data_IF_118191516209
#
_entry.id   IF_118191516209
#
_cell.length_a   1.000
_cell.length_b   1.000
_cell.length_c   1.000
_cell.angle_alpha   90.00
_cell.angle_beta   90.00
_cell.angle_gamma   90.00
#
_symmetry.space_group_name_H-M   'P 1'
#
loop_
_entity.id
_entity.type
_entity.pdbx_description
1 polymer ?
#
# COMPACT_ATOMS: atom_id res chain seq x y z
N UNK A 1 8.16 -16.71 2.06
CA UNK A 1 8.22 -14.99 2.97
C UNK A 1 8.20 -14.20 1.71
N UNK A 2 8.34 -12.96 2.31
CA UNK A 2 8.97 -11.68 0.82
C UNK A 2 9.30 -10.68 1.90
N UNK A 3 9.85 -9.73 1.44
CA UNK A 3 10.39 -8.67 1.73
C UNK A 3 11.38 -8.07 0.45
N UNK A 4 11.28 -6.34 0.70
CA UNK A 4 12.32 -5.60 0.19
C UNK A 4 12.29 -4.71 0.45
N UNK A 5 13.25 -3.46 -0.30
CA UNK A 5 13.82 -2.25 -0.12
C UNK A 5 13.45 -1.74 -1.30
N UNK A 6 13.11 -0.28 -1.81
CA UNK A 6 12.82 0.71 -2.57
C UNK A 6 13.10 1.97 -2.14
N UNK A 7 13.77 2.32 -2.86
CA UNK A 7 14.14 3.95 -2.77
C UNK A 7 13.21 4.68 -4.22
N UNK A 8 13.05 6.07 -3.74
CA UNK A 8 12.50 6.67 -4.70
C UNK A 8 13.14 7.96 -4.69
N UNK A 9 13.10 9.03 -5.69
CA UNK A 9 14.13 10.34 -5.56
C UNK A 9 15.40 10.26 -5.44
N UNK A 10 16.27 9.17 -5.81
CA UNK A 10 17.19 9.12 -5.31
C UNK A 10 18.46 10.42 -6.04
N UNK A 11 18.14 11.06 -7.00
CA UNK A 11 18.63 11.90 -7.89
C UNK A 11 17.78 13.36 -7.07
N UNK A 12 18.34 13.65 -5.64
CA UNK A 12 18.35 15.38 -5.19
C UNK A 12 18.23 16.15 -6.24
N UNK A 13 17.75 16.45 -7.51
CA UNK A 13 17.75 17.65 -7.89
C UNK A 13 17.34 18.87 -7.46
N UNK A 14 18.40 19.71 -7.29
CA UNK A 14 18.03 20.68 -6.54
C UNK A 14 17.67 22.29 -7.57
N UNK A 15 16.20 21.93 -8.20
CA UNK A 15 15.62 23.22 -8.73
C UNK A 15 15.80 24.46 -8.35
N UNK A 16 17.01 24.99 -9.27
CA UNK A 16 17.23 26.33 -9.18
C UNK A 16 15.78 27.16 -10.00
N UNK A 17 15.16 27.47 -8.97
CA UNK A 17 13.72 28.34 -9.78
C UNK A 17 14.06 29.90 -9.43
N UNK A 18 14.66 30.77 -10.58
CA UNK A 18 15.08 32.16 -10.37
C UNK A 18 13.69 32.65 -10.06
N UNK A 19 13.92 33.01 -8.20
CA UNK A 19 13.37 34.65 -7.93
C UNK A 19 13.61 34.80 -6.88
N UNK A 20 13.92 36.83 -6.75
CA UNK A 20 13.86 37.02 -5.70
C UNK A 20 12.77 37.06 -4.94
N UNK A 21 13.40 36.70 -3.82
CA UNK A 21 12.67 37.03 -2.29
C UNK A 21 13.41 35.73 -1.29
N UNK A 22 14.14 36.53 -0.31
CA UNK A 22 14.90 35.99 0.61
C UNK A 22 14.22 35.55 1.97
N UNK A 23 13.97 33.57 1.21
CA UNK A 23 13.68 32.73 1.92
C UNK A 23 13.78 31.44 1.87
N UNK A 24 14.84 30.86 2.83
CA UNK A 24 15.89 30.02 2.60
C UNK A 24 14.81 28.44 2.30
N UNK A 25 14.53 28.67 1.16
CA UNK A 25 13.15 27.21 1.14
C UNK A 25 14.46 26.09 0.70
N UNK A 26 14.54 24.75 1.95
CA UNK A 26 15.31 23.59 0.87
C UNK A 26 14.03 22.78 0.33
N UNK A 27 14.33 23.60 -0.99
CA UNK A 27 13.50 22.92 -1.89
C UNK A 27 14.41 22.08 -3.19
N UNK A 28 15.16 20.82 -2.18
CA UNK A 28 15.39 19.64 -2.98
C UNK A 28 14.13 18.36 -2.92
N UNK A 29 14.24 17.66 -3.81
CA UNK A 29 13.45 16.52 -4.34
C UNK A 29 13.89 15.39 -2.83
N UNK A 30 12.94 15.08 -1.89
CA UNK A 30 13.11 14.27 -1.01
C UNK A 30 13.47 12.83 -1.31
N UNK A 31 14.74 12.58 -0.78
CA UNK A 31 14.44 10.92 -1.40
C UNK A 31 13.72 10.06 -0.04
N UNK A 32 13.31 8.87 -0.68
CA UNK A 32 12.09 7.91 0.09
C UNK A 32 12.76 7.43 -0.21
N UNK A 33 13.07 6.43 0.73
CA UNK A 33 13.25 4.78 1.27
C UNK A 33 12.09 4.02 1.67
N UNK A 34 11.95 2.87 1.35
CA UNK A 34 11.03 1.40 1.53
C UNK A 34 11.23 0.58 1.51
N UNK A 35 11.13 0.51 2.92
CA UNK A 35 11.23 -1.42 3.63
C UNK A 35 9.84 -1.93 3.83
N UNK A 36 9.59 -2.97 3.45
CA UNK A 36 8.72 -3.82 3.40
C UNK A 36 8.85 -5.69 3.68
N UNK A 37 7.97 -5.82 4.47
CA UNK A 37 7.91 -7.75 4.35
C UNK A 37 6.91 -8.04 4.91
N UNK A 38 6.50 -9.15 4.85
CA UNK A 38 5.67 -10.39 4.99
C UNK A 38 5.65 -11.73 4.92
N UNK A 39 4.52 -11.94 5.19
CA UNK A 39 4.71 -14.05 4.98
C UNK A 39 2.86 -14.53 4.90
N UNK A 40 2.60 -15.58 4.19
CA UNK A 40 1.92 -16.01 3.66
C UNK A 40 1.85 -17.30 4.44
N UNK A 41 0.97 -16.77 5.76
CA UNK A 41 -0.12 -17.99 6.78
C UNK A 41 -0.70 -19.26 6.02
N UNK A 42 -0.17 -20.44 5.38
CA UNK A 42 -1.50 -21.19 5.44
C UNK A 42 -2.38 -22.02 6.61
N UNK A 43 -2.99 -20.92 6.88
CA UNK A 43 -3.61 -21.73 7.80
C UNK A 43 -4.84 -22.54 7.76
N UNK A 44 -5.09 -22.97 6.40
CA UNK A 44 -6.20 -24.09 6.15
C UNK A 44 -5.84 -23.86 4.72
N UNK A 45 -6.25 -25.29 3.92
CA UNK A 45 -6.63 -25.43 2.41
C UNK A 45 -7.39 -24.36 1.55
N UNK A 46 -8.28 -23.75 2.20
CA UNK A 46 -8.78 -22.66 1.74
C UNK A 46 -8.51 -21.14 2.73
N UNK A 47 -7.79 -21.30 3.61
CA UNK A 47 -7.50 -19.92 3.91
C UNK A 47 -6.23 -19.41 4.38
N UNK A 48 -5.62 -18.17 3.77
CA UNK A 48 -4.11 -17.53 3.62
C UNK A 48 -4.47 -16.46 4.69
N UNK A 49 -3.50 -16.63 5.80
CA UNK A 49 -3.51 -15.36 6.66
C UNK A 49 -1.77 -14.38 5.98
N UNK A 50 -2.01 -13.17 5.15
CA UNK A 50 -0.78 -12.86 5.04
C UNK A 50 -1.15 -11.16 5.71
N UNK A 51 -0.23 -11.60 7.09
CA UNK A 51 0.42 -10.51 7.82
C UNK A 51 1.83 -9.79 6.54
N UNK A 52 1.92 -8.38 6.73
CA UNK A 52 2.62 -7.59 6.40
C UNK A 52 3.32 -6.52 6.83
N UNK A 53 4.00 -6.14 6.71
CA UNK A 53 4.49 -4.32 7.24
C UNK A 53 4.96 -3.14 6.04
N UNK A 54 4.84 -1.52 5.82
CA UNK A 54 5.49 -0.95 5.43
C UNK A 54 6.01 0.00 5.89
N UNK A 55 7.51 0.02 6.23
CA UNK A 55 7.89 1.60 7.19
C UNK A 55 8.24 2.47 5.52
N UNK A 56 7.99 3.59 5.85
CA UNK A 56 8.77 4.58 4.20
C UNK A 56 9.54 5.34 5.50
N UNK A 57 11.04 5.96 4.66
CA UNK A 57 11.29 7.14 5.77
C UNK A 57 11.57 8.08 4.47
N UNK A 58 11.09 9.33 4.85
CA UNK A 58 11.53 10.60 4.21
C UNK A 58 12.43 11.70 4.66
N UNK A 59 13.28 12.19 4.54
CA UNK A 59 14.06 13.39 5.56
C UNK A 59 13.28 14.58 4.56
N UNK A 60 13.34 15.59 5.17
CA UNK A 60 13.10 15.84 7.24
C UNK A 60 11.65 15.15 7.38
N UNK A 61 10.95 14.89 6.73
CA UNK A 61 9.28 13.81 7.03
C UNK A 61 9.50 13.14 8.77
N UNK A 62 9.01 13.00 9.26
CA UNK A 62 8.57 11.86 10.09
C UNK A 62 8.44 10.74 9.76
N UNK A 63 9.20 9.30 9.98
CA UNK A 63 9.00 8.05 9.26
C UNK A 63 7.69 7.61 9.75
N UNK A 64 7.23 6.90 8.39
CA UNK A 64 5.11 6.49 9.12
C UNK A 64 5.87 4.84 8.59
N UNK A 65 5.08 4.05 9.28
CA UNK A 65 4.82 2.80 9.43
C UNK A 65 3.73 2.05 9.16
N UNK A 66 3.03 1.38 8.11
CA UNK A 66 1.82 0.37 8.09
C UNK A 66 1.83 -0.97 8.80
N UNK A 67 1.03 -1.23 9.18
CA UNK A 67 1.05 -2.89 9.69
C UNK A 67 -0.25 -3.13 8.45
N UNK A 68 -0.19 -4.47 7.82
CA UNK A 68 -1.34 -4.72 7.05
C UNK A 68 -1.43 -6.31 7.91
N UNK A 69 -2.85 -6.80 7.57
CA UNK A 69 -3.18 -8.06 7.60
C UNK A 69 -4.46 -8.06 6.64
N UNK A 70 -4.16 -9.46 6.36
CA UNK A 70 -5.07 -9.65 5.00
C UNK A 70 -5.00 -11.28 4.73
N UNK A 71 -7.05 -11.59 5.32
CA UNK A 71 -7.32 -12.99 4.98
C UNK A 71 -7.62 -13.41 3.25
N UNK A 72 -7.50 -14.01 2.66
CA UNK A 72 -7.48 -14.25 1.77
C UNK A 72 -8.27 -15.88 1.79
N UNK A 73 -9.47 -15.94 1.16
CA UNK A 73 -10.55 -17.17 0.94
C UNK A 73 -9.91 -17.78 -0.30
N UNK A 74 -9.85 -19.33 -0.50
CA UNK A 74 -9.71 -19.69 -1.86
C UNK A 74 -8.88 -18.84 -3.22
N UNK A 75 -8.04 -18.60 -3.00
CA UNK A 75 -7.37 -17.80 -3.18
C UNK A 75 -8.25 -16.74 -4.54
N UNK A 76 -9.84 -16.18 -3.79
CA UNK A 76 -10.73 -15.56 -4.75
C UNK A 76 -11.06 -14.49 -4.08
N UNK A 77 -11.77 -14.35 -3.14
CA UNK A 77 -12.31 -13.64 -1.40
C UNK A 77 -11.18 -13.40 -0.69
N UNK A 78 -10.69 -11.71 -0.58
CA UNK A 78 -9.68 -11.27 0.36
C UNK A 78 -10.68 -10.58 0.80
N UNK A 79 -9.91 -10.05 2.68
CA UNK A 79 -10.44 -9.22 3.11
C UNK A 79 -9.08 -8.74 3.92
N UNK A 80 -9.05 -7.37 4.68
CA UNK A 80 -8.16 -7.19 4.86
C UNK A 80 -7.93 -5.54 6.05
N UNK A 81 -6.92 -5.58 6.67
CA UNK A 81 -7.02 -4.55 7.40
C UNK A 81 -5.68 -3.81 7.18
N UNK A 82 -5.50 -2.22 7.31
CA UNK A 82 -3.88 -1.67 7.22
C UNK A 82 -4.21 -0.76 8.28
N UNK A 83 -3.01 -0.58 9.66
CA UNK A 83 -3.64 0.34 10.49
C UNK A 83 -2.24 1.27 9.95
N UNK A 84 -2.06 2.41 10.05
CA UNK A 84 -1.34 3.25 9.85
C UNK A 84 -0.91 4.24 10.67
N UNK A 85 0.14 3.68 11.59
CA UNK A 85 0.45 4.95 12.87
C UNK A 85 0.54 6.00 12.83
N UNK A 86 -0.30 6.80 13.75
CA UNK A 86 -0.36 8.04 13.52
C UNK A 86 -1.30 8.71 12.46
N UNK A 87 -1.82 8.00 11.72
CA UNK A 87 -2.46 8.62 10.25
C UNK A 87 -3.93 8.06 10.59
N UNK A 88 -4.06 6.99 10.23
CA UNK A 88 -5.65 6.44 9.60
C UNK A 88 -5.61 4.75 9.92
N UNK A 89 -6.98 4.05 9.68
CA UNK A 89 -7.00 2.66 9.73
C UNK A 89 -7.99 2.52 8.34
N UNK A 90 -7.51 1.76 7.67
CA UNK A 90 -8.19 1.39 6.62
C UNK A 90 -8.67 -0.17 5.65
N UNK A 91 -9.61 -0.50 6.00
CA UNK A 91 -10.31 -1.46 5.68
C UNK A 91 -10.38 -2.08 4.10
N UNK A 92 -10.16 -3.00 3.29
CA UNK A 92 -10.14 -3.85 2.24
C UNK A 92 -11.19 -5.36 1.97
N UNK A 93 -11.76 -5.01 1.11
CA UNK A 93 -12.10 -6.00 0.75
C UNK A 93 -12.56 -6.14 -0.54
N UNK A 94 -12.65 -7.57 -1.30
CA UNK A 94 -12.61 -7.70 -2.53
C UNK A 94 -12.55 -9.25 -3.02
N UNK A 95 -12.89 -9.67 -4.24
CA UNK A 95 -13.52 -10.56 -4.85
C UNK A 95 -12.75 -11.16 -6.40
N UNK A 96 -11.85 -11.80 -6.95
CA UNK A 96 -12.04 -12.33 -8.04
C UNK A 96 -13.29 -13.21 -8.72
N UNK A 97 -13.99 -12.57 -9.80
CA UNK A 97 -15.00 -12.81 -10.51
C UNK A 97 -14.93 -13.97 -11.23
N UNK A 98 -13.40 -13.84 -12.50
CA UNK A 98 -12.91 -14.84 -13.34
C UNK A 98 -11.43 -14.50 -12.88
N UNK A 99 -10.84 -15.23 -14.06
CA UNK A 99 -9.48 -15.07 -14.27
C UNK A 99 -9.05 -13.37 -14.86
N UNK A 100 -9.55 -12.54 -15.49
CA UNK A 100 -9.97 -11.93 -16.03
C UNK A 100 -10.07 -10.59 -14.90
N UNK A 101 -11.28 -10.48 -14.34
CA UNK A 101 -11.63 -9.18 -13.55
C UNK A 101 -12.11 -9.68 -12.48
N UNK A 102 -12.11 -8.33 -10.93
CA UNK A 102 -11.78 -8.96 -9.64
C UNK A 102 -12.76 -7.42 -9.04
N UNK A 103 -12.99 -7.23 -8.63
CA UNK A 103 -13.59 -6.42 -7.80
C UNK A 103 -13.48 -6.12 -6.64
N UNK A 104 -12.75 -4.72 -6.04
CA UNK A 104 -12.07 -4.25 -4.65
C UNK A 104 -12.98 -2.95 -3.98
N UNK A 105 -13.20 -3.50 -2.92
CA UNK A 105 -13.60 -2.16 -2.34
C UNK A 105 -12.55 -1.24 -1.03
N UNK A 106 -11.93 -0.34 -0.79
CA UNK A 106 -11.74 -0.22 -0.09
C UNK A 106 -12.46 0.99 0.99
N UNK A 107 -11.90 1.72 2.39
CA UNK A 107 -12.69 2.18 2.98
C UNK A 107 -11.73 2.65 4.10
N UNK A 108 -11.21 4.06 3.91
CA UNK A 108 -9.91 4.70 4.43
C UNK A 108 -10.86 5.93 5.97
N UNK A 109 -10.44 5.12 7.13
CA UNK A 109 -10.55 5.91 8.18
C UNK A 109 -9.71 6.85 8.56
N UNK A 110 -9.56 8.44 8.27
CA UNK A 110 -8.38 8.89 8.89
C UNK A 110 -8.10 9.05 10.35
N UNK A 111 -7.42 8.48 11.31
CA UNK A 111 -7.82 8.71 12.96
C UNK A 111 -6.82 9.83 13.00
N UNK A 112 -6.05 10.28 12.46
CA UNK A 112 -5.04 11.99 12.52
C UNK A 112 -6.46 12.82 12.92
N UNK A 113 -5.44 14.24 13.19
CA UNK A 113 -5.71 15.51 13.63
C UNK A 113 -6.55 15.88 12.51
N UNK A 114 -6.49 15.55 11.07
CA UNK A 114 -6.95 15.78 9.77
C UNK A 114 -8.57 14.87 9.62
N UNK A 115 -8.83 14.16 11.04
CA UNK A 115 -10.20 13.84 10.57
C UNK A 115 -11.61 14.95 11.34
N UNK A 116 -11.10 16.52 11.67
CA UNK A 116 -12.04 17.22 11.83
C UNK A 116 -12.77 17.61 9.70
N UNK A 117 -11.84 17.46 9.10
CA UNK A 117 -11.58 17.79 7.79
C UNK A 117 -11.48 16.63 6.64
N UNK A 118 -11.69 15.67 7.07
CA UNK A 118 -12.50 14.57 6.45
C UNK A 118 -12.43 13.09 7.10
N UNK A 119 -13.82 13.18 7.13
CA UNK A 119 -14.53 11.68 7.53
C UNK A 119 -14.16 10.45 6.98
N UNK A 120 -12.95 10.24 6.36
CA UNK A 120 -12.58 8.93 5.74
C UNK A 120 -13.33 9.05 4.16
N UNK A 121 -12.59 8.05 3.55
CA UNK A 121 -12.87 7.99 1.78
C UNK A 121 -12.79 6.08 1.40
N UNK A 122 -13.80 6.11 0.47
CA UNK A 122 -14.83 5.07 0.09
C UNK A 122 -13.99 5.12 -1.46
N UNK A 123 -13.26 4.07 -1.58
CA UNK A 123 -12.48 3.51 -3.26
C UNK A 123 -12.77 2.25 -3.66
N UNK A 124 -13.39 2.40 -5.03
CA UNK A 124 -13.78 0.88 -5.58
C UNK A 124 -12.70 0.61 -6.70
N UNK A 125 -12.52 -0.13 -6.90
CA UNK A 125 -11.73 -0.74 -7.71
C UNK A 125 -11.97 -1.67 -8.49
N UNK A 126 -11.68 -1.90 -9.72
CA UNK A 126 -11.66 -2.44 -10.97
C UNK A 126 -10.73 -3.20 -11.01
N UNK A 127 -9.89 -4.25 -10.97
CA UNK A 127 -9.05 -5.16 -11.30
C UNK A 127 -8.98 -5.38 -13.07
N UNK A 128 -7.88 -5.80 -13.78
CA UNK A 128 -8.65 -6.29 -15.00
C UNK A 128 -7.47 -6.95 -15.55
N UNK A 129 -7.25 -8.50 -15.74
CA UNK A 129 -6.04 -9.23 -15.73
C UNK A 129 -5.39 -9.33 -17.44
N UNK A 130 -4.87 -8.54 -17.90
CA UNK A 130 -5.09 -8.66 -19.70
C UNK A 130 -3.70 -9.98 -19.86
N UNK A 131 -3.71 -10.57 -20.86
CA UNK A 131 -3.20 -11.82 -21.32
C UNK A 131 -2.94 -13.02 -20.05
N UNK A 132 -3.71 -13.14 -19.73
CA UNK A 132 -3.81 -14.45 -18.59
C UNK A 132 -4.27 -15.87 -19.27
N UNK A 133 -3.41 -16.14 -20.00
CA UNK A 133 -3.65 -17.47 -20.68
C UNK A 133 -3.72 -18.35 -19.47
N UNK A 134 -3.00 -18.62 -19.05
CA UNK A 134 -3.25 -20.02 -18.10
C UNK A 134 -3.85 -19.60 -16.48
N UNK A 135 -5.06 -18.89 -16.97
CA UNK A 135 -6.38 -18.61 -15.97
C UNK A 135 -5.94 -18.57 -14.60
N UNK A 136 -4.54 -18.06 -14.05
CA UNK A 136 -4.50 -17.94 -12.59
C UNK A 136 -5.32 -16.90 -12.05
N UNK A 137 -5.69 -17.33 -10.98
CA UNK A 137 -6.49 -16.42 -9.71
C UNK A 137 -5.11 -15.42 -9.37
N UNK A 138 -4.55 -16.38 -8.36
CA UNK A 138 -3.55 -15.56 -7.77
C UNK A 138 -2.08 -16.78 -8.31
N UNK A 139 -1.16 -16.47 -8.62
CA UNK A 139 -0.01 -16.96 -8.74
C UNK A 139 0.79 -17.09 -7.44
N UNK A 140 0.46 -18.75 -7.46
CA UNK A 140 1.23 -19.45 -6.30
C UNK A 140 3.11 -19.62 -6.26
N UNK A 141 3.27 -19.16 -6.99
CA UNK A 141 4.85 -19.42 -7.31
C UNK A 141 5.67 -18.48 -7.11
N UNK A 142 5.59 -17.54 -6.28
CA UNK A 142 6.34 -16.08 -6.40
C UNK A 142 6.69 -15.92 -4.48
N UNK A 143 6.11 -17.11 -3.56
CA UNK A 143 6.06 -17.01 -2.14
C UNK A 143 7.26 -17.67 -1.60
#
# INVERSE_FOLDING_TARGET
>A
FFGGISTSQLASKKQNFIQDMSIPQQNGLQPHYYFSGGYRLNVSPFIALIPSFLTKLAQPSPASTDFNLKALYNDRIYIGGTYRKDDAFSVITGFNINSILGIGYAYDATTSELNYFSQGSHEVVLNIKLLNKNKAICPNWLW
#
